data_IF_937915049487
#
_entry.id   IF_937915049487
#
_cell.length_a   1.000
_cell.length_b   1.000
_cell.length_c   1.000
_cell.angle_alpha   90.00
_cell.angle_beta   90.00
_cell.angle_gamma   90.00
#
_symmetry.space_group_name_H-M   'P 1'
#
loop_
_entity.id
_entity.type
_entity.pdbx_description
1 polymer ?
#
# COMPACT_ATOMS: atom_id res chain seq x y z
N UNK A 1 -15.37 10.04 28.83
CA UNK A 1 -14.95 8.87 28.71
C UNK A 1 -13.77 8.54 28.58
N UNK A 2 -12.95 7.46 28.93
CA UNK A 2 -11.50 7.11 29.32
C UNK A 2 -10.87 6.86 27.59
N UNK A 3 -10.08 7.63 27.37
CA UNK A 3 -9.39 7.27 25.92
C UNK A 3 -7.76 6.70 26.51
N UNK A 4 -7.85 5.62 25.34
CA UNK A 4 -6.41 5.09 25.27
C UNK A 4 -5.42 6.05 24.19
N UNK A 5 -4.42 6.07 24.24
CA UNK A 5 -3.30 7.05 23.36
C UNK A 5 -2.36 6.23 22.53
N UNK A 6 -2.64 6.25 21.74
CA UNK A 6 -1.74 5.53 20.43
C UNK A 6 -0.55 7.49 19.50
N UNK A 7 0.71 7.16 19.52
CA UNK A 7 1.92 7.85 18.73
C UNK A 7 1.76 7.44 17.57
N UNK A 8 1.17 7.90 16.55
CA UNK A 8 1.42 7.61 15.32
C UNK A 8 2.89 8.63 14.93
N UNK A 9 3.81 7.96 13.46
CA UNK A 9 4.86 8.58 13.23
C UNK A 9 4.87 8.14 11.90
N UNK A 10 4.93 9.36 10.95
CA UNK A 10 5.38 9.59 9.70
C UNK A 10 6.76 9.20 9.17
N UNK A 11 6.53 8.68 8.39
CA UNK A 11 8.24 8.26 7.45
C UNK A 11 8.99 9.36 6.92
N UNK A 12 8.69 9.01 5.23
CA UNK A 12 9.16 10.13 4.38
C UNK A 12 8.36 11.57 4.58
N UNK A 13 7.39 11.30 4.95
CA UNK A 13 6.52 12.58 4.60
C UNK A 13 7.34 13.77 5.96
N UNK A 14 8.05 13.73 6.54
CA UNK A 14 8.88 14.69 7.42
C UNK A 14 9.82 14.74 6.64
N UNK A 15 10.39 14.21 5.23
CA UNK A 15 11.60 14.90 4.34
C UNK A 15 11.12 15.33 3.40
N UNK A 16 9.65 16.32 3.10
CA UNK A 16 8.83 17.01 2.45
C UNK A 16 9.23 18.81 2.68
N UNK A 17 10.51 18.81 3.25
CA UNK A 17 10.42 20.13 3.17
C UNK A 17 9.39 21.33 2.69
N UNK A 18 9.34 22.17 1.94
CA UNK A 18 8.18 23.11 2.12
C UNK A 18 6.53 22.41 1.87
N UNK A 19 6.94 21.38 1.27
CA UNK A 19 5.69 20.84 1.13
C UNK A 19 5.02 19.63 2.55
N UNK A 20 5.70 19.60 3.41
CA UNK A 20 5.36 18.95 4.49
C UNK A 20 4.41 19.08 5.23
N UNK A 21 3.59 20.22 5.32
CA UNK A 21 2.39 20.83 5.96
C UNK A 21 1.33 20.46 5.29
N UNK A 22 1.51 20.35 3.79
CA UNK A 22 0.27 19.65 2.83
C UNK A 22 0.17 17.75 3.34
N UNK A 23 1.14 17.02 3.00
CA UNK A 23 1.26 15.84 3.06
C UNK A 23 1.01 15.36 4.78
N UNK A 24 0.92 16.15 5.88
CA UNK A 24 0.54 15.97 6.80
C UNK A 24 -0.65 16.31 7.03
N UNK A 25 -1.56 17.33 6.33
CA UNK A 25 -2.94 17.44 6.70
C UNK A 25 -3.46 16.21 5.91
N UNK A 26 -3.05 15.92 4.46
CA UNK A 26 -3.46 14.66 3.92
C UNK A 26 -3.24 13.27 4.73
N UNK A 27 -1.95 12.80 5.43
CA UNK A 27 -2.05 12.02 6.54
C UNK A 27 -2.97 12.01 7.59
N UNK A 28 -3.05 13.04 8.16
CA UNK A 28 -4.42 13.31 9.25
C UNK A 28 -5.96 12.96 8.88
N UNK A 29 -5.73 13.22 7.61
CA UNK A 29 -7.16 12.59 7.22
C UNK A 29 -7.22 11.61 6.90
N UNK A 30 -6.57 10.66 6.70
CA UNK A 30 -6.37 9.09 6.39
C UNK A 30 -6.31 8.41 7.20
N UNK A 31 -5.86 9.25 8.10
CA UNK A 31 -6.02 7.95 9.71
C UNK A 31 -7.49 8.86 10.17
N UNK A 32 -7.76 9.32 10.49
CA UNK A 32 -9.20 10.15 11.13
C UNK A 32 -10.37 9.44 9.98
N UNK A 33 -10.16 9.04 8.71
CA UNK A 33 -11.18 8.48 8.43
C UNK A 33 -11.07 6.68 8.42
N UNK A 34 -9.75 5.97 8.77
CA UNK A 34 -9.34 4.97 8.99
C UNK A 34 -9.99 4.29 10.40
N UNK A 35 -10.26 5.34 11.52
CA UNK A 35 -10.62 5.48 12.29
C UNK A 35 -11.77 5.85 12.40
N UNK A 36 -13.05 6.56 11.53
CA UNK A 36 -14.22 7.13 11.32
C UNK A 36 -14.96 5.96 12.20
N UNK A 37 -14.88 4.89 12.15
CA UNK A 37 -15.95 4.11 13.00
C UNK A 37 -15.68 3.92 14.44
N UNK A 38 -14.89 4.61 15.28
CA UNK A 38 -14.99 4.78 16.06
C UNK A 38 -15.55 5.67 16.60
N UNK A 39 -16.97 6.06 17.38
CA UNK A 39 -17.34 7.30 18.18
C UNK A 39 -16.35 8.11 18.64
N UNK A 40 -16.11 8.91 18.74
CA UNK A 40 -15.45 9.37 19.82
C UNK A 40 -13.79 9.90 19.79
N UNK A 41 -13.23 8.82 18.08
CA UNK A 41 -11.89 8.99 18.00
C UNK A 41 -11.44 10.29 17.50
N UNK A 42 -10.16 10.71 18.04
CA UNK A 42 -9.71 12.02 17.37
C UNK A 42 -8.51 11.94 17.07
N UNK A 43 -7.91 12.78 16.12
CA UNK A 43 -6.32 12.80 15.90
C UNK A 43 -6.09 13.85 15.57
N UNK A 44 -4.36 14.14 15.96
CA UNK A 44 -3.95 15.59 15.91
C UNK A 44 -2.56 15.77 15.85
N UNK A 45 -2.32 16.34 15.15
CA UNK A 45 -0.44 16.69 15.08
C UNK A 45 0.03 17.75 16.29
N UNK A 46 0.73 17.03 16.97
CA UNK A 46 1.63 17.80 18.31
C UNK A 46 3.04 17.90 17.71
N UNK A 47 3.80 18.92 17.49
CA UNK A 47 5.26 18.85 17.58
C UNK A 47 5.67 17.50 16.50
N UNK A 48 5.18 17.38 15.84
CA UNK A 48 6.07 16.52 14.39
C UNK A 48 5.56 15.40 14.91
N UNK A 49 4.67 14.86 15.69
CA UNK A 49 4.17 13.64 15.95
C UNK A 49 2.44 13.33 15.82
N UNK A 50 1.59 12.59 15.43
CA UNK A 50 0.21 12.29 15.46
C UNK A 50 0.28 12.22 16.69
N UNK A 51 -1.43 12.16 17.47
CA UNK A 51 -1.59 11.57 18.59
C UNK A 51 -2.76 11.21 18.10
N UNK A 52 -3.24 9.87 18.70
CA UNK A 52 -4.54 9.40 18.48
C UNK A 52 -5.02 8.94 19.91
N UNK A 53 -6.26 8.97 20.16
CA UNK A 53 -7.04 9.22 21.04
C UNK A 53 -8.42 8.07 20.81
N UNK A 54 -8.25 7.14 21.36
CA UNK A 54 -9.54 6.39 20.88
C UNK A 54 -10.40 5.98 21.90
N UNK A 55 -11.83 5.78 22.53
CA UNK A 55 -12.47 5.08 23.77
C UNK A 55 -11.40 3.65 24.29
N UNK A 56 -11.33 3.83 25.54
CA UNK A 56 -10.79 2.73 26.23
C UNK A 56 -11.58 1.08 25.90
N UNK A 57 -12.30 1.04 25.82
CA UNK A 57 -13.23 0.35 25.05
C UNK A 57 -13.03 -0.55 24.08
N UNK A 58 -12.45 0.14 22.81
CA UNK A 58 -12.09 -0.56 22.00
C UNK A 58 -10.89 -1.06 21.68
N UNK A 59 -10.81 -2.48 21.67
CA UNK A 59 -9.27 -3.31 21.49
C UNK A 59 -8.03 -2.70 20.90
N UNK A 60 -7.28 -2.77 21.57
CA UNK A 60 -5.77 -2.00 21.00
C UNK A 60 -5.25 -2.79 19.67
N UNK A 61 -5.40 -3.81 19.67
CA UNK A 61 -4.79 -4.03 18.49
C UNK A 61 -5.63 -3.75 17.14
N UNK A 62 -6.78 -3.59 17.42
CA UNK A 62 -7.66 -3.25 15.96
C UNK A 62 -7.49 -1.73 16.03
N UNK A 63 -7.09 -1.03 16.77
CA UNK A 63 -6.77 0.60 16.56
C UNK A 63 -5.28 0.23 15.75
N UNK A 64 -4.47 -0.16 15.90
CA UNK A 64 -3.04 -0.59 15.54
C UNK A 64 -3.26 -1.03 14.14
N UNK A 65 -4.12 -2.14 14.00
CA UNK A 65 -4.13 -2.74 12.30
C UNK A 65 -4.39 -1.27 11.23
N UNK A 66 -5.97 -0.57 12.11
CA UNK A 66 -6.78 -0.36 10.50
C UNK A 66 -5.35 1.41 10.81
N UNK A 67 -4.39 1.83 11.69
CA UNK A 67 -3.32 2.26 11.60
C UNK A 67 -1.95 2.08 10.77
N UNK A 68 -1.59 0.87 10.90
CA UNK A 68 -1.00 0.55 10.14
C UNK A 68 -0.60 0.38 9.08
N UNK A 69 -2.05 0.55 8.49
CA UNK A 69 -2.26 0.17 6.62
C UNK A 69 -2.40 1.56 6.09
N UNK A 70 -2.88 2.56 6.84
CA UNK A 70 -2.76 3.57 6.23
C UNK A 70 -1.42 4.11 5.85
N UNK A 71 -1.17 4.44 4.34
CA UNK A 71 0.06 4.51 3.68
C UNK A 71 0.38 5.65 3.52
N UNK A 72 1.59 6.28 4.49
CA UNK A 72 2.48 6.85 5.55
C UNK A 72 2.66 7.43 6.65
N UNK A 73 2.11 6.17 7.26
CA UNK A 73 2.29 6.10 8.42
C UNK A 73 3.28 5.10 9.00
N UNK A 74 4.55 5.68 9.13
CA UNK A 74 5.70 4.54 9.27
C UNK A 74 5.99 3.84 10.54
N UNK A 75 5.09 3.88 12.04
CA UNK A 75 4.76 3.06 12.68
C UNK A 75 3.92 3.84 13.83
N UNK A 76 3.22 2.99 14.62
CA UNK A 76 2.57 3.04 16.08
C UNK A 76 2.72 2.78 17.35
N UNK A 77 2.44 3.40 17.99
CA UNK A 77 2.94 3.06 19.39
C UNK A 77 1.89 3.49 20.59
N UNK A 78 1.25 2.41 21.22
CA UNK A 78 0.24 2.15 22.32
C UNK A 78 1.17 3.05 23.41
N UNK A 79 0.50 3.83 24.48
CA UNK A 79 1.16 4.87 25.14
C UNK A 79 0.90 5.60 26.34
N UNK A 80 1.25 5.84 27.18
CA UNK A 80 0.38 6.42 28.53
C UNK A 80 0.97 7.61 28.04
N UNK A 81 0.32 8.94 28.92
CA UNK A 81 0.90 10.20 28.98
C UNK A 81 0.56 10.66 30.77
N UNK A 82 1.91 11.77 30.84
CA UNK A 82 2.06 11.75 32.68
C UNK A 82 2.27 13.46 32.33
N UNK A 83 2.31 14.00 33.19
CA UNK A 83 2.53 15.66 33.76
C UNK A 83 3.89 15.62 33.60
N UNK A 84 4.69 16.59 33.35
CA UNK A 84 6.08 17.28 33.47
C UNK A 84 6.64 17.09 34.40
N UNK A 85 6.44 16.24 35.47
CA UNK A 85 7.16 15.92 36.90
C UNK A 85 7.78 14.33 36.87
N UNK A 86 8.99 14.54 36.77
CA UNK A 86 9.62 13.06 37.24
C UNK A 86 9.67 12.44 38.07
N UNK A 87 8.79 12.20 38.88
CA UNK A 87 8.46 11.33 40.07
C UNK A 87 6.77 10.50 39.16
N UNK A 88 6.10 11.69 38.84
CA UNK A 88 4.86 11.27 38.36
C UNK A 88 5.15 10.89 36.48
N UNK A 89 6.06 10.80 36.17
CA UNK A 89 6.82 10.31 34.85
C UNK A 89 7.48 8.75 35.39
N UNK A 90 8.01 8.87 36.49
CA UNK A 90 8.41 7.25 37.09
C UNK A 90 7.14 6.63 37.51
N UNK A 91 6.35 7.05 38.34
CA UNK A 91 5.17 6.71 38.68
C UNK A 91 4.34 5.49 37.33
N UNK A 92 3.95 6.57 36.37
CA UNK A 92 2.99 6.39 35.08
C UNK A 92 4.18 5.07 34.38
N UNK A 93 5.48 5.28 34.29
CA UNK A 93 6.56 4.19 33.60
C UNK A 93 6.51 2.94 34.49
N UNK A 94 6.16 2.95 35.99
CA UNK A 94 6.19 1.74 36.85
C UNK A 94 5.04 1.00 36.46
N UNK A 95 3.91 1.73 36.73
CA UNK A 95 2.03 1.41 36.21
C UNK A 95 2.15 0.79 35.11
N UNK A 96 3.24 1.18 33.56
CA UNK A 96 2.66 0.80 32.59
C UNK A 96 3.86 -0.81 32.72
N UNK A 97 4.99 -0.92 32.98
CA UNK A 97 5.82 -1.88 32.65
C UNK A 97 5.33 -3.05 33.58
N UNK A 98 4.83 -2.93 35.03
CA UNK A 98 3.76 -3.61 35.46
C UNK A 98 2.61 -4.67 34.16
N UNK A 99 2.10 -3.47 33.74
CA UNK A 99 0.91 -3.99 32.42
C UNK A 99 1.77 -5.07 31.52
N UNK A 100 3.14 -4.34 31.29
CA UNK A 100 3.90 -5.19 30.33
C UNK A 100 4.81 -6.35 30.74
N UNK A 101 4.82 -6.67 32.07
CA UNK A 101 5.40 -7.70 32.83
C UNK A 101 4.01 -8.70 32.40
N UNK A 102 2.89 -8.51 32.79
CA UNK A 102 1.67 -9.61 32.90
C UNK A 102 1.36 -10.09 31.93
N UNK A 103 1.97 -9.02 30.61
CA UNK A 103 1.72 -9.94 28.84
C UNK A 103 2.65 -10.10 28.35
N UNK A 104 3.82 -9.91 28.47
CA UNK A 104 5.04 -10.24 27.98
C UNK A 104 5.87 -10.75 28.37
N UNK A 105 6.23 -11.17 29.58
CA UNK A 105 6.71 -11.87 30.32
C UNK A 105 8.47 -11.68 30.45
N UNK A 106 8.34 -10.10 30.01
CA UNK A 106 9.56 -9.64 30.01
C UNK A 106 10.47 -9.84 31.50
N UNK A 107 12.15 -10.13 31.52
CA UNK A 107 13.11 -9.86 32.46
C UNK A 107 13.82 -8.90 32.58
N UNK A 108 14.06 -8.27 31.34
CA UNK A 108 15.23 -7.02 31.10
C UNK A 108 14.50 -6.03 30.24
N UNK A 109 14.90 -5.19 30.78
CA UNK A 109 14.82 -3.48 30.22
C UNK A 109 15.68 -2.24 29.82
N UNK A 110 15.15 -1.51 29.09
CA UNK A 110 16.13 0.14 28.99
C UNK A 110 15.11 1.11 28.84
N UNK A 111 15.68 2.47 29.56
CA UNK A 111 14.86 3.09 29.56
C UNK A 111 15.72 4.38 28.63
N UNK A 112 14.85 4.87 27.44
CA UNK A 112 15.12 5.72 26.53
C UNK A 112 14.54 6.93 26.65
N UNK A 113 15.21 8.07 27.28
CA UNK A 113 15.03 9.36 27.76
C UNK A 113 15.05 10.36 26.42
N UNK A 114 14.37 10.98 26.37
CA UNK A 114 14.58 12.02 25.35
C UNK A 114 13.52 13.52 25.51
N UNK A 115 14.36 14.71 25.77
CA UNK A 115 14.00 15.68 26.28
C UNK A 115 13.85 16.83 24.60
N UNK A 116 12.52 16.54 24.50
CA UNK A 116 12.16 17.18 23.16
C UNK A 116 11.82 18.86 23.48
N UNK A 117 11.07 19.30 24.52
CA UNK A 117 11.17 20.30 25.62
C UNK A 117 12.47 21.05 25.93
N UNK A 118 13.19 21.61 25.60
CA UNK A 118 14.64 22.24 26.40
C UNK A 118 13.96 23.12 27.52
N UNK A 119 13.14 23.55 27.95
CA UNK A 119 12.54 24.26 28.78
C UNK A 119 12.52 23.20 30.33
N UNK A 120 12.13 21.98 29.77
CA UNK A 120 12.46 20.70 31.24
C UNK A 120 13.70 20.23 31.89
N UNK A 121 13.56 20.95 32.84
CA UNK A 121 14.92 20.73 33.84
C UNK A 121 16.67 19.45 33.62
N UNK A 122 15.54 18.38 33.66
CA UNK A 122 15.90 17.18 33.21
C UNK A 122 16.67 16.83 31.57
N UNK A 123 17.97 16.79 31.72
CA UNK A 123 18.53 16.02 30.50
C UNK A 123 18.25 14.81 30.06
N UNK A 124 18.08 14.45 28.92
CA UNK A 124 17.69 12.32 28.39
C UNK A 124 18.37 11.78 29.16
N UNK A 125 19.53 11.81 29.53
CA UNK A 125 20.09 10.46 30.08
C UNK A 125 19.63 10.04 31.30
N UNK A 126 19.85 11.51 31.89
CA UNK A 126 18.95 11.44 33.68
C UNK A 126 17.67 11.64 33.55
N UNK A 127 17.11 11.70 32.91
CA UNK A 127 15.33 11.20 32.48
C UNK A 127 15.69 9.62 32.52
N UNK A 128 16.37 9.07 31.72
CA UNK A 128 16.58 7.69 31.38
C UNK A 128 16.85 6.72 32.85
N UNK A 129 17.95 7.45 33.30
CA UNK A 129 18.64 7.15 34.87
C UNK A 129 17.35 7.24 35.83
N UNK A 130 16.63 7.82 35.96
CA UNK A 130 15.81 8.42 37.46
C UNK A 130 14.77 7.35 37.11
N UNK A 131 14.07 7.15 35.73
CA UNK A 131 13.00 6.57 35.99
C UNK A 131 13.05 5.09 36.08
N UNK A 132 14.63 4.50 34.82
CA UNK A 132 15.05 3.71 35.17
C UNK A 132 14.62 2.70 36.84
N UNK A 133 15.25 4.02 37.55
CA UNK A 133 15.96 3.27 39.15
C UNK A 133 14.29 3.30 39.79
N UNK A 134 13.18 4.12 39.01
CA UNK A 134 11.78 3.86 39.64
C UNK A 134 11.33 2.99 39.17
N UNK A 135 11.43 2.05 37.91
CA UNK A 135 10.81 1.30 37.38
C UNK A 135 11.41 0.04 38.14
N UNK A 136 12.68 0.08 38.18
CA UNK A 136 13.15 -0.96 38.77
C UNK A 136 12.58 -1.51 40.74
N UNK A 137 12.85 0.10 40.73
CA UNK A 137 12.44 -0.13 43.15
C UNK A 137 10.32 -1.03 42.42
N UNK A 138 9.78 -0.72 41.36
CA UNK A 138 8.60 -0.70 41.45
C UNK A 138 8.23 -2.79 40.89
N UNK A 139 8.91 -2.43 40.25
CA UNK A 139 8.76 -4.32 39.52
C UNK A 139 10.35 -5.00 39.71
N UNK A 140 10.36 -5.10 40.90
CA UNK A 140 11.82 -6.03 41.32
C UNK A 140 11.50 -7.51 40.22
N UNK A 141 11.31 -7.83 39.19
CA UNK A 141 11.39 -8.61 38.51
C UNK A 141 11.91 -8.30 36.96
N UNK A 142 12.64 -7.08 37.39
CA UNK A 142 13.13 -6.69 35.60
C UNK A 142 14.53 -6.47 36.50
N UNK A 143 15.46 -7.06 35.45
CA UNK A 143 17.43 -6.16 35.89
C UNK A 143 17.03 -5.13 34.13
N UNK A 144 17.84 -4.55 34.69
CA UNK A 144 18.48 -3.41 33.16
C UNK A 144 19.61 -3.83 31.92
N UNK A 145 19.37 -4.01 30.84
CA UNK A 145 20.16 -4.92 30.08
C UNK A 145 20.17 -3.33 29.07
N UNK A 146 21.50 -2.74 28.63
CA UNK A 146 21.36 -1.28 27.99
C UNK A 146 22.01 -2.01 26.34
N UNK A 147 22.43 -3.51 25.87
CA UNK A 147 22.57 -4.03 25.06
C UNK A 147 21.70 -4.64 24.49
N UNK A 148 20.92 -5.85 24.63
CA UNK A 148 19.89 -6.53 24.58
C UNK A 148 18.52 -6.80 25.34
N UNK A 149 18.21 -5.41 25.66
CA UNK A 149 17.17 -6.09 26.51
C UNK A 149 16.02 -6.21 26.00
N UNK A 150 14.93 -7.09 26.61
CA UNK A 150 13.60 -7.60 26.17
C UNK A 150 12.65 -6.47 25.74
N UNK A 151 12.88 -5.22 26.27
CA UNK A 151 12.10 -4.04 26.44
C UNK A 151 12.79 -2.34 26.37
N UNK A 152 12.17 -1.86 25.44
CA UNK A 152 12.79 -0.54 25.32
C UNK A 152 11.87 0.34 25.79
N UNK A 153 11.46 0.95 26.97
CA UNK A 153 10.81 1.94 27.96
C UNK A 153 11.39 3.07 26.57
N UNK A 154 10.45 3.97 26.05
CA UNK A 154 10.67 5.17 25.61
C UNK A 154 9.96 5.96 26.43
N UNK A 155 10.55 7.36 26.80
CA UNK A 155 10.13 8.25 27.54
C UNK A 155 10.38 9.44 26.54
N UNK A 156 9.39 10.20 26.17
CA UNK A 156 9.53 11.41 25.57
C UNK A 156 9.08 12.65 26.31
N UNK A 157 9.61 13.44 26.82
CA UNK A 157 9.29 14.94 27.19
C UNK A 157 8.95 16.11 26.37
N UNK A 158 8.13 16.35 26.70
CA UNK A 158 7.30 17.57 25.54
C UNK A 158 6.54 18.78 25.76
N UNK A 159 6.30 19.72 25.45
CA UNK A 159 5.65 21.04 25.93
C UNK A 159 4.53 20.46 26.46
N UNK A 160 3.73 19.90 25.95
CA UNK A 160 2.48 19.14 26.44
C UNK A 160 2.41 18.29 27.91
N UNK A 161 3.66 17.14 27.89
CA UNK A 161 3.58 16.35 28.76
C UNK A 161 4.50 15.56 28.64
N UNK A 162 4.87 14.43 29.22
CA UNK A 162 5.64 13.32 28.93
C UNK A 162 5.15 12.43 28.66
N UNK A 163 5.23 11.26 27.60
CA UNK A 163 4.65 10.41 27.07
C UNK A 163 5.49 9.12 26.79
N UNK A 164 4.58 7.87 27.33
CA UNK A 164 5.76 6.68 27.95
C UNK A 164 4.97 5.67 26.95
N UNK A 165 5.56 5.01 26.08
CA UNK A 165 5.94 4.33 25.14
C UNK A 165 6.65 2.56 25.34
N UNK A 166 6.67 1.73 24.65
CA UNK A 166 7.67 0.64 24.58
C UNK A 166 7.83 0.36 23.28
N UNK A 167 6.46 0.06 22.18
CA UNK A 167 6.86 -0.69 21.00
C UNK A 167 6.42 0.40 19.73
N UNK A 168 7.28 -0.02 18.57
CA UNK A 168 7.16 0.88 17.29
C UNK A 168 6.46 -0.34 16.71
N UNK A 169 5.41 -0.34 16.43
CA UNK A 169 4.28 -1.27 15.53
C UNK A 169 4.78 -0.70 13.99
N UNK A 170 5.50 -1.89 13.59
CA UNK A 170 5.60 -0.75 11.86
C UNK A 170 4.23 -1.13 11.28
N UNK A 171 4.04 -0.07 10.30
CA UNK A 171 3.17 0.31 9.16
C UNK A 171 3.54 0.26 7.83
N UNK A 172 2.93 -0.06 6.57
CA UNK A 172 3.29 0.16 5.83
C UNK A 172 4.32 1.36 5.33
N UNK A 173 4.25 2.72 5.98
CA UNK A 173 5.29 3.64 5.19
C UNK A 173 4.57 4.10 3.85
N UNK A 174 5.68 5.21 3.02
CA UNK A 174 4.98 5.21 2.02
C UNK A 174 4.62 7.03 2.05
N UNK A 175 3.73 7.77 1.24
CA UNK A 175 3.06 8.39 0.88
C UNK A 175 1.85 8.46 1.48
N UNK A 176 0.65 9.51 1.62
CA UNK A 176 -0.61 9.63 1.73
C UNK A 176 -0.82 9.52 0.35
N UNK A 177 -1.74 8.78 0.38
CA UNK A 177 -3.27 8.00 -0.45
C UNK A 177 -3.46 9.43 -1.87
N UNK A 178 -2.89 9.68 -2.67
CA UNK A 178 -3.69 10.68 -3.59
C UNK A 178 -2.59 12.36 -3.53
N UNK A 179 -1.63 11.71 -2.81
CA UNK A 179 -0.57 13.03 -3.19
C UNK A 179 0.01 13.36 -4.24
N UNK A 180 0.14 11.86 -5.18
CA UNK A 180 0.79 11.95 -6.09
C UNK A 180 0.07 11.66 -7.42
N UNK A 181 -0.80 12.27 -7.67
CA UNK A 181 -1.93 12.15 -8.95
C UNK A 181 -2.85 10.64 -8.87
N UNK A 182 -3.28 10.38 -10.15
CA UNK A 182 -4.11 8.91 -10.46
C UNK A 182 -3.86 8.49 -11.65
N UNK A 183 -3.12 6.83 -11.23
CA UNK A 183 -2.96 5.93 -12.36
C UNK A 183 -3.87 5.01 -12.68
N UNK A 184 -3.88 4.31 -14.06
CA UNK A 184 -4.49 3.35 -14.12
C UNK A 184 -4.14 2.27 -14.20
N UNK A 185 -4.84 1.00 -13.36
CA UNK A 185 -3.92 -0.19 -13.46
C UNK A 185 -4.65 -1.11 -14.61
N UNK A 186 -3.49 -1.81 -15.27
CA UNK A 186 -4.22 -3.28 -16.12
C UNK A 186 -4.67 -4.14 -15.03
N UNK A 187 -5.74 -4.36 -14.65
CA UNK A 187 -5.79 -5.40 -13.57
C UNK A 187 -5.88 -6.98 -14.09
N UNK A 188 -5.09 -8.03 -13.93
CA UNK A 188 -5.33 -9.11 -14.37
C UNK A 188 -5.78 -10.06 -12.62
N UNK A 189 -6.14 -11.42 -12.96
CA UNK A 189 -5.83 -12.03 -12.00
C UNK A 189 -5.03 -12.38 -11.21
N UNK A 190 -4.26 -12.25 -12.21
CA UNK A 190 -2.71 -12.93 -11.45
C UNK A 190 -2.10 -12.22 -10.20
N UNK A 191 -0.57 -12.57 -9.59
CA UNK A 191 0.03 -12.72 -8.47
C UNK A 191 0.69 -10.42 -8.98
N UNK A 192 0.67 -11.20 -10.18
CA UNK A 192 2.06 -9.70 -10.01
C UNK A 192 1.01 -8.25 -10.13
N UNK A 193 -0.40 -7.94 -10.87
CA UNK A 193 -0.64 -6.93 -10.67
C UNK A 193 -1.18 -5.86 -9.57
N UNK A 194 -2.14 -6.96 -8.64
CA UNK A 194 -2.50 -6.41 -7.46
C UNK A 194 -0.97 -5.86 -6.54
N UNK A 195 0.15 -6.12 -6.62
CA UNK A 195 1.55 -5.98 -6.15
C UNK A 195 1.93 -4.73 -6.45
N UNK A 196 1.94 -4.47 -7.62
CA UNK A 196 2.18 -3.26 -8.86
C UNK A 196 1.44 -2.01 -8.33
N UNK A 197 -0.31 -2.36 -8.32
CA UNK A 197 -1.28 -1.85 -7.78
C UNK A 197 -1.14 -0.94 -6.20
N UNK A 198 -0.74 -1.84 -4.99
CA UNK A 198 -0.56 -1.32 -3.90
C UNK A 198 0.64 -0.79 -3.66
N UNK A 199 2.20 -1.44 -4.40
CA UNK A 199 3.39 -0.50 -4.87
C UNK A 199 3.15 1.33 -5.02
N UNK A 200 2.27 1.44 -6.13
CA UNK A 200 1.95 2.51 -6.69
C UNK A 200 1.52 3.22 -5.69
N UNK A 201 -0.05 2.65 -5.29
CA UNK A 201 -0.64 3.44 -4.15
C UNK A 201 -0.16 4.00 -2.87
N UNK A 202 0.96 2.74 -2.78
CA UNK A 202 2.31 3.12 -0.83
C UNK A 202 2.92 4.49 -1.35
N UNK A 203 3.07 4.83 -2.56
CA UNK A 203 4.00 6.07 -3.40
C UNK A 203 3.00 7.07 -3.89
N UNK A 204 1.57 7.04 -2.90
CA UNK A 204 0.74 8.17 -2.71
C UNK A 204 -0.21 8.17 -3.88
N UNK A 205 -0.42 7.49 -4.81
CA UNK A 205 -1.23 7.78 -6.09
C UNK A 205 -2.28 7.19 -5.57
N UNK A 206 -3.67 7.44 -6.05
CA UNK A 206 -5.01 7.09 -6.70
C UNK A 206 -4.58 5.91 -7.37
N UNK A 207 -5.49 4.96 -7.20
CA UNK A 207 -5.58 4.06 -8.46
C UNK A 207 -6.66 3.39 -8.83
N UNK A 208 -7.15 3.62 -10.42
CA UNK A 208 -8.51 3.28 -10.92
C UNK A 208 -7.65 1.92 -11.91
N UNK A 209 -8.79 1.24 -11.56
CA UNK A 209 -8.03 -0.55 -12.25
C UNK A 209 -8.86 -0.57 -13.45
N UNK A 210 -8.43 -1.00 -14.72
CA UNK A 210 -8.88 -1.77 -16.22
C UNK A 210 -8.75 -3.43 -15.71
N UNK A 211 -10.01 -3.96 -16.37
CA UNK A 211 -10.10 -5.11 -16.30
C UNK A 211 -10.40 -5.50 -17.43
N UNK A 212 -9.62 -6.89 -18.50
CA UNK A 212 -9.89 -7.10 -19.72
C UNK A 212 -10.50 -8.28 -19.71
N UNK A 213 -11.74 -8.98 -20.03
CA UNK A 213 -11.92 -10.05 -20.20
C UNK A 213 -12.43 -10.79 -21.72
N UNK A 214 -12.55 -12.11 -22.01
CA UNK A 214 -12.91 -12.61 -23.36
C UNK A 214 -14.08 -13.54 -23.06
N UNK A 215 -15.20 -12.90 -22.26
CA UNK A 215 -16.06 -13.68 -22.59
C UNK A 215 -17.38 -14.18 -24.04
N UNK A 216 -17.58 -15.56 -23.74
CA UNK A 216 -17.64 -16.29 -23.09
C UNK A 216 -16.30 -16.85 -23.03
N UNK A 217 -15.09 -17.07 -23.01
CA UNK A 217 -14.04 -18.17 -23.17
C UNK A 217 -13.59 -17.85 -21.51
N UNK A 218 -13.29 -16.97 -21.29
CA UNK A 218 -13.01 -16.32 -19.85
C UNK A 218 -14.67 -16.39 -18.93
N UNK A 219 -14.64 -17.19 -17.66
CA UNK A 219 -15.67 -17.36 -17.07
C UNK A 219 -16.14 -16.37 -16.31
N UNK A 220 -17.27 -16.25 -15.87
CA UNK A 220 -17.73 -14.77 -14.04
C UNK A 220 -16.61 -14.95 -13.31
N UNK A 221 -16.78 -16.06 -12.99
CA UNK A 221 -15.66 -16.60 -11.78
C UNK A 221 -14.42 -15.91 -12.31
N UNK A 222 -13.79 -15.81 -13.28
CA UNK A 222 -12.35 -15.05 -13.68
C UNK A 222 -12.47 -13.50 -13.13
N UNK A 223 -14.00 -13.16 -13.73
CA UNK A 223 -14.27 -11.77 -13.69
C UNK A 223 -14.22 -11.16 -11.83
N UNK A 224 -15.27 -12.50 -10.89
CA UNK A 224 -15.03 -12.07 -9.43
C UNK A 224 -13.72 -12.60 -8.74
N UNK A 225 -12.81 -13.32 -9.46
CA UNK A 225 -11.77 -13.42 -8.69
C UNK A 225 -10.76 -11.83 -8.60
N UNK A 226 -11.03 -11.17 -9.85
CA UNK A 226 -10.24 -10.10 -10.04
C UNK A 226 -11.15 -9.22 -9.00
N UNK A 227 -12.43 -8.96 -8.82
CA UNK A 227 -13.02 -7.81 -8.24
C UNK A 227 -12.45 -8.25 -6.59
N UNK A 228 -12.76 -9.74 -6.43
CA UNK A 228 -12.12 -9.93 -5.34
C UNK A 228 -10.92 -9.32 -5.15
N UNK A 229 -9.41 -9.70 -5.82
CA UNK A 229 -8.51 -8.47 -5.61
C UNK A 229 -8.64 -7.29 -5.16
N UNK A 230 -9.34 -6.45 -6.16
CA UNK A 230 -9.53 -5.05 -5.93
C UNK A 230 -10.28 -4.79 -4.75
N UNK A 231 -11.05 -5.69 -4.03
CA UNK A 231 -11.86 -5.29 -2.97
C UNK A 231 -11.13 -5.78 -1.58
N UNK A 232 -9.59 -6.62 -1.82
CA UNK A 232 -8.74 -6.73 -0.80
C UNK A 232 -8.01 -5.20 -0.73
N UNK A 233 -7.28 -4.76 -2.19
CA UNK A 233 -6.86 -3.74 -2.10
C UNK A 233 -7.30 -2.28 -1.74
N UNK A 234 -8.68 -2.27 -2.01
CA UNK A 234 -9.69 -1.19 -1.83
C UNK A 234 -9.96 -0.99 -0.14
N UNK A 235 -9.26 -2.22 0.76
CA UNK A 235 -9.01 -2.45 2.03
C UNK A 235 -7.96 -1.22 2.57
N UNK A 236 -7.03 -1.14 1.55
CA UNK A 236 -5.62 0.06 1.74
C UNK A 236 -5.75 1.18 1.15
N UNK A 237 -6.76 1.63 0.35
CA UNK A 237 -6.63 2.59 -0.85
C UNK A 237 -8.30 3.29 -0.58
N UNK A 238 -9.06 2.65 0.19
CA UNK A 238 -10.32 3.00 -0.34
C UNK A 238 -11.45 2.65 -1.43
N UNK A 239 -12.28 3.40 -1.86
CA UNK A 239 -13.23 2.61 -3.25
C UNK A 239 -12.59 2.96 -4.31
N UNK A 240 -11.85 1.82 -5.18
CA UNK A 240 -11.38 1.72 -6.46
C UNK A 240 -12.83 1.47 -7.34
N UNK A 241 -12.25 2.51 -8.93
CA UNK A 241 -13.21 2.35 -9.79
C UNK A 241 -12.43 1.48 -10.48
N UNK A 242 -13.25 0.15 -10.85
CA UNK A 242 -12.40 -0.85 -12.38
C UNK A 242 -13.65 -0.74 -13.65
N UNK A 243 -12.69 -0.65 -14.54
CA UNK A 243 -13.47 -0.28 -15.53
C UNK A 243 -13.26 -2.11 -16.30
N UNK A 244 -14.57 -2.19 -16.99
CA UNK A 244 -14.41 -3.73 -17.56
C UNK A 244 -14.67 -4.05 -18.98
N UNK A 245 -13.42 -4.33 -19.36
CA UNK A 245 -13.92 -4.08 -21.05
C UNK A 245 -13.99 -5.69 -21.67
N UNK A 246 -14.85 -5.83 -22.55
CA UNK A 246 -14.57 -7.35 -23.70
C UNK A 246 -13.82 -7.08 -24.81
N UNK A 247 -13.00 -7.64 -24.68
CA UNK A 247 -11.41 -7.51 -25.50
C UNK A 247 -11.97 -8.74 -26.56
N UNK A 248 -12.93 -9.54 -26.39
CA UNK A 248 -12.94 -11.02 -27.83
C UNK A 248 -13.01 -10.31 -28.85
N UNK A 249 -13.88 -9.19 -29.51
CA UNK A 249 -14.26 -9.14 -30.82
C UNK A 249 -12.66 -8.49 -31.09
N UNK A 250 -12.00 -8.11 -30.49
CA UNK A 250 -10.44 -7.55 -31.12
C UNK A 250 -9.42 -8.99 -31.20
N UNK A 251 -9.74 -10.06 -30.58
CA UNK A 251 -9.48 -10.63 -30.42
C UNK A 251 -9.65 -12.02 -31.94
N UNK A 252 -10.87 -11.94 -32.15
CA UNK A 252 -11.41 -12.38 -33.28
C UNK A 252 -10.76 -12.13 -34.12
N UNK A 253 -10.98 -10.91 -34.34
CA UNK A 253 -10.47 -10.07 -35.50
C UNK A 253 -9.01 -10.10 -35.87
N UNK A 254 -7.95 -10.37 -34.55
CA UNK A 254 -6.25 -10.61 -34.90
C UNK A 254 -6.06 -11.63 -35.33
N UNK A 255 -7.12 -12.38 -34.46
CA UNK A 255 -6.56 -14.38 -35.22
C UNK A 255 -7.57 -14.42 -36.36
N UNK A 256 -8.38 -13.76 -36.99
CA UNK A 256 -8.66 -13.80 -38.64
C UNK A 256 -7.50 -13.43 -39.34
N UNK A 257 -7.01 -12.16 -39.04
CA UNK A 257 -6.51 -11.07 -40.18
C UNK A 257 -4.66 -11.16 -40.19
N UNK A 258 -4.16 -11.63 -38.16
CA UNK A 258 -2.73 -11.65 -38.25
C UNK A 258 -2.11 -12.60 -37.97
N UNK A 259 -1.24 -13.13 -38.05
CA UNK A 259 0.08 -14.24 -38.03
C UNK A 259 -0.27 -14.51 -36.29
N UNK A 260 -0.78 -15.57 -36.13
CA UNK A 260 -0.34 -16.38 -34.76
C UNK A 260 0.64 -16.10 -33.93
N UNK A 261 1.68 -15.65 -34.52
CA UNK A 261 2.63 -15.96 -33.53
C UNK A 261 3.07 -14.47 -32.58
N UNK A 262 2.31 -13.61 -33.51
CA UNK A 262 2.00 -12.17 -33.27
C UNK A 262 0.75 -11.98 -32.10
N UNK A 263 -0.02 -12.32 -32.23
CA UNK A 263 -1.51 -12.47 -31.57
C UNK A 263 -1.19 -11.92 -30.10
N UNK A 264 -0.69 -12.77 -29.24
CA UNK A 264 -0.15 -11.97 -27.91
C UNK A 264 0.22 -10.27 -27.92
N UNK A 265 1.04 -10.01 -28.87
CA UNK A 265 1.79 -8.55 -28.69
C UNK A 265 1.14 -7.82 -29.42
N UNK A 266 0.07 -8.34 -30.04
CA UNK A 266 -1.39 -7.10 -30.58
C UNK A 266 -2.26 -7.26 -29.90
N UNK A 267 -2.75 -8.07 -29.18
CA UNK A 267 -3.43 -8.14 -28.40
C UNK A 267 -3.26 -6.95 -27.28
N UNK A 268 -1.98 -7.27 -26.33
CA UNK A 268 -1.55 -6.40 -25.38
C UNK A 268 -1.12 -4.68 -25.96
N UNK A 269 -1.04 -4.47 -27.48
CA UNK A 269 -1.27 -3.30 -28.35
C UNK A 269 -2.55 -2.73 -28.04
N UNK A 270 -3.80 -3.50 -27.97
CA UNK A 270 -4.85 -2.72 -27.76
C UNK A 270 -5.04 -2.63 -26.56
N UNK A 271 -4.61 -3.53 -25.60
CA UNK A 271 -5.04 -3.15 -24.30
C UNK A 271 -4.57 -1.68 -23.77
N UNK A 272 -3.49 -1.65 -24.16
CA UNK A 272 -2.60 -0.52 -24.09
C UNK A 272 -3.39 0.53 -24.37
N UNK A 273 -3.76 1.05 -25.88
CA UNK A 273 -4.76 1.81 -26.43
C UNK A 273 -5.68 1.76 -25.74
N UNK A 274 -6.67 1.03 -25.54
CA UNK A 274 -7.91 1.10 -24.88
C UNK A 274 -7.57 1.82 -22.83
N UNK A 275 -6.35 1.44 -22.46
CA UNK A 275 -5.96 1.72 -21.29
C UNK A 275 -5.86 3.15 -21.28
N UNK A 276 -5.40 3.71 -21.96
CA UNK A 276 -5.02 5.15 -22.22
C UNK A 276 -5.46 5.70 -22.77
N UNK A 277 -7.06 5.51 -23.48
CA UNK A 277 -7.87 6.07 -23.70
C UNK A 277 -9.56 6.27 -22.53
N UNK A 278 -9.46 4.80 -21.93
CA UNK A 278 -9.77 5.38 -20.32
C UNK A 278 -9.56 6.33 -19.16
N UNK A 279 -8.04 5.95 -19.13
CA UNK A 279 -6.80 6.50 -18.77
C UNK A 279 -7.30 8.11 -18.94
N UNK A 280 -6.99 8.88 -19.93
CA UNK A 280 -7.55 9.81 -20.01
C UNK A 280 -8.55 11.00 -19.77
N UNK A 281 -9.78 9.74 -19.80
CA UNK A 281 -11.31 10.34 -19.68
C UNK A 281 -11.63 10.42 -18.31
N UNK A 282 -10.93 9.39 -17.66
CA UNK A 282 -10.98 9.48 -15.91
C UNK A 282 -9.54 10.25 -14.84
N UNK A 283 -8.78 11.11 -15.81
CA UNK A 283 -7.68 12.32 -15.69
C UNK A 283 -7.13 11.24 -14.89
N UNK A 284 -6.41 9.96 -15.31
CA UNK A 284 -5.38 9.26 -14.84
C UNK A 284 -3.77 9.70 -15.94
N UNK A 285 -2.99 10.25 -14.87
CA UNK A 285 -1.75 10.83 -15.37
C UNK A 285 -0.87 9.62 -16.26
N UNK A 286 -0.89 8.19 -15.56
CA UNK A 286 0.21 6.72 -16.21
C UNK A 286 -1.24 5.85 -16.38
N UNK A 287 -0.28 4.75 -16.82
CA UNK A 287 -0.38 3.71 -16.73
C UNK A 287 -0.10 2.71 -15.44
N UNK A 288 -0.03 2.03 -15.45
CA UNK A 288 0.53 0.98 -13.99
C UNK A 288 0.54 -1.20 -15.17
N UNK A 289 1.55 -1.37 -15.34
CA UNK A 289 1.21 -2.51 -15.54
C UNK A 289 1.98 -3.80 -14.10
N UNK A 290 1.84 -4.79 -14.23
CA UNK A 290 2.81 -5.99 -13.47
C UNK A 290 3.74 -6.70 -13.90
N UNK A 291 4.25 -5.89 -14.93
CA UNK A 291 5.10 -6.69 -15.75
C UNK A 291 6.80 -6.95 -15.27
N UNK A 292 7.10 -8.02 -15.13
CA UNK A 292 8.76 -8.50 -14.67
C UNK A 292 9.60 -8.94 -15.81
N UNK A 293 10.50 -7.98 -15.87
CA UNK A 293 11.94 -8.28 -17.38
C UNK A 293 11.76 -9.40 -17.45
N UNK A 294 11.54 -10.27 -18.57
CA UNK A 294 12.14 -11.36 -18.79
C UNK A 294 11.11 -13.21 -18.20
N UNK A 295 9.94 -12.87 -17.38
CA UNK A 295 9.31 -13.43 -16.64
C UNK A 295 8.31 -14.37 -17.68
N UNK A 296 8.18 -14.26 -18.27
CA UNK A 296 7.34 -14.78 -19.73
C UNK A 296 7.68 -14.00 -21.32
N UNK A 297 7.17 -14.64 -22.15
CA UNK A 297 7.48 -14.31 -23.38
C UNK A 297 7.54 -12.83 -23.90
N UNK A 298 6.08 -12.29 -23.33
CA UNK A 298 5.74 -11.39 -24.02
C UNK A 298 6.47 -10.24 -23.01
N UNK A 299 7.32 -10.35 -22.12
CA UNK A 299 7.97 -9.21 -20.62
C UNK A 299 9.37 -8.86 -21.43
N UNK A 300 10.11 -9.44 -22.71
CA UNK A 300 11.42 -9.23 -22.76
C UNK A 300 11.61 -7.60 -23.45
N UNK A 301 12.57 -7.40 -23.27
CA UNK A 301 12.88 -5.96 -23.36
C UNK A 301 11.91 -5.46 -25.10
N UNK A 302 12.32 -5.92 -25.74
CA UNK A 302 12.00 -6.03 -27.33
C UNK A 302 10.37 -5.68 -27.25
N UNK A 303 9.73 -7.20 -26.48
CA UNK A 303 7.99 -6.95 -26.59
C UNK A 303 8.08 -5.46 -25.75
N UNK A 304 8.26 -5.17 -24.86
CA UNK A 304 7.74 -4.05 -23.55
C UNK A 304 8.26 -2.35 -24.88
N UNK A 305 8.86 -2.48 -25.36
CA UNK A 305 9.25 -1.65 -26.54
C UNK A 305 8.36 -1.40 -27.77
N UNK A 306 7.88 -2.77 -28.23
CA UNK A 306 6.87 -2.60 -28.78
C UNK A 306 5.55 -2.31 -28.61
N UNK A 307 4.99 -2.94 -27.42
CA UNK A 307 3.63 -2.40 -26.34
C UNK A 307 3.90 -0.95 -25.72
N UNK A 308 4.47 -0.54 -25.46
CA UNK A 308 4.41 0.66 -25.20
C UNK A 308 4.56 1.71 -26.43
N UNK A 309 5.19 1.64 -27.64
CA UNK A 309 5.06 2.26 -28.75
C UNK A 309 4.07 2.78 -28.88
N UNK A 310 2.38 2.16 -28.74
CA UNK A 310 1.23 2.92 -28.69
C UNK A 310 0.63 3.73 -27.98
N UNK A 311 1.30 4.28 -26.95
CA UNK A 311 0.76 5.01 -25.88
C UNK A 311 1.97 6.25 -25.79
N UNK A 312 0.91 7.36 -25.29
CA UNK A 312 2.01 8.50 -25.12
C UNK A 312 2.43 8.68 -23.54
N UNK A 313 1.22 8.01 -22.72
CA UNK A 313 1.25 8.00 -21.11
C UNK A 313 2.40 7.17 -20.96
N UNK A 314 3.21 7.71 -19.57
CA UNK A 314 4.26 7.22 -18.77
C UNK A 314 3.62 5.47 -18.79
N UNK A 315 4.19 4.78 -18.77
CA UNK A 315 4.18 3.36 -18.17
C UNK A 315 5.16 2.74 -17.23
N UNK A 316 4.10 2.63 -15.60
CA UNK A 316 5.14 2.81 -14.63
C UNK A 316 4.80 0.52 -14.45
N UNK A 317 6.12 0.40 -13.73
CA UNK A 317 6.34 -0.68 -13.62
C UNK A 317 6.95 -1.43 -12.90
N UNK A 318 6.29 -1.05 -11.63
CA UNK A 318 6.63 -0.71 -10.33
C UNK A 318 7.67 -2.39 -9.92
N UNK A 319 7.42 -3.07 -10.54
CA UNK A 319 7.93 -5.03 -10.39
C UNK A 319 9.22 -5.25 -11.16
N UNK A 320 9.56 -4.45 -12.28
CA UNK A 320 10.23 -4.76 -13.58
C UNK A 320 11.67 -5.29 -13.38
N UNK A 321 12.36 -5.06 -11.94
CA UNK A 321 13.33 -5.68 -11.74
C UNK A 321 13.17 -6.55 -10.21
N UNK A 322 11.95 -6.97 -9.87
CA UNK A 322 11.81 -7.47 -8.65
C UNK A 322 12.19 -9.48 -8.73
N UNK A 323 12.42 -10.13 -8.16
CA UNK A 323 12.44 -11.80 -7.95
C UNK A 323 11.03 -12.38 -7.90
N UNK A 324 10.58 -13.11 -8.49
CA UNK A 324 9.51 -13.75 -8.69
C UNK A 324 8.82 -14.16 -6.94
N UNK A 325 9.98 -14.21 -6.00
CA UNK A 325 10.03 -14.82 -4.80
C UNK A 325 9.22 -13.68 -3.98
N UNK A 326 10.01 -12.36 -4.11
CA UNK A 326 9.62 -10.70 -3.40
C UNK A 326 8.52 -10.51 -3.60
N UNK A 327 8.13 -10.78 -4.87
CA UNK A 327 6.43 -10.36 -5.36
C UNK A 327 5.66 -11.06 -4.75
N UNK A 328 6.00 -13.10 -4.71
CA UNK A 328 5.11 -13.49 -4.00
C UNK A 328 4.86 -13.00 -2.27
N UNK A 329 6.22 -12.79 -1.61
CA UNK A 329 6.07 -12.58 -0.39
C UNK A 329 5.07 -11.21 -0.09
N UNK A 330 4.87 -10.43 -1.20
CA UNK A 330 4.45 -9.34 -1.03
C UNK A 330 2.92 -9.29 -1.06
N UNK A 331 2.62 -10.13 -2.46
CA UNK A 331 1.46 -10.77 -2.63
C UNK A 331 0.87 -11.35 -1.26
N UNK A 332 1.51 -12.57 -0.46
CA UNK A 332 1.11 -12.56 0.97
C UNK A 332 0.75 -11.31 2.05
N UNK A 333 1.75 -10.51 2.21
CA UNK A 333 1.82 -9.52 3.17
C UNK A 333 0.43 -8.58 3.41
N UNK A 334 0.21 -8.15 1.76
CA UNK A 334 -0.89 -7.71 1.25
C UNK A 334 -2.85 -8.75 1.59
N UNK A 335 -2.64 -9.83 1.16
CA UNK A 335 -3.64 -10.73 1.11
C UNK A 335 -3.94 -10.58 0.12
N UNK A 336 -3.34 -10.62 -1.07
CA UNK A 336 -3.41 -11.20 -2.64
C UNK A 336 -3.60 -12.34 -2.71
N UNK A 337 -2.25 -12.72 -2.34
CA UNK A 337 -1.43 -14.69 -2.92
C UNK A 337 -2.47 -15.75 -2.90
N UNK A 338 -3.73 -16.16 -1.84
CA UNK A 338 -4.51 -16.56 -2.30
C UNK A 338 -5.59 -16.42 -3.44
N UNK A 339 -6.22 -15.84 -3.08
CA UNK A 339 -6.68 -15.22 -4.74
C UNK A 339 -6.10 -15.30 -6.03
N UNK A 340 -5.42 -14.77 -6.04
CA UNK A 340 -4.44 -15.07 -7.42
C UNK A 340 -4.10 -16.15 -8.04
N UNK A 341 -3.45 -17.55 -6.85
CA UNK A 341 -3.47 -18.60 -7.11
C UNK A 341 -4.71 -19.74 -7.67
N UNK A 342 -5.88 -19.18 -7.46
CA UNK A 342 -7.03 -19.97 -7.65
C UNK A 342 -7.53 -20.34 -9.31
N UNK A 343 -7.52 -21.23 -9.71
CA UNK A 343 -7.45 -21.86 -11.37
C UNK A 343 -8.27 -21.20 -11.81
N UNK A 344 -8.54 -19.44 -11.89
CA UNK A 344 -9.37 -19.21 -13.17
C UNK A 344 -8.50 -18.61 -14.71
N UNK A 345 -8.69 -18.42 -15.98
CA UNK A 345 -8.74 -18.37 -17.34
C UNK A 345 -7.87 -16.37 -16.92
N UNK A 346 -7.30 -16.23 -17.37
CA UNK A 346 -6.98 -14.81 -17.64
C UNK A 346 -7.55 -14.66 -19.80
N UNK A 347 -7.91 -13.12 -19.87
CA UNK A 347 -8.15 -13.01 -21.00
C UNK A 347 -6.70 -13.51 -22.19
N UNK A 348 -5.35 -13.01 -21.65
CA UNK A 348 -4.45 -13.14 -22.12
C UNK A 348 -4.16 -14.64 -22.51
N UNK A 349 -4.76 -15.52 -22.39
CA UNK A 349 -4.60 -17.00 -22.26
C UNK A 349 -5.65 -17.41 -23.34
N UNK A 350 -6.31 -16.87 -23.53
CA UNK A 350 -7.70 -17.90 -24.69
C UNK A 350 -7.17 -17.92 -25.91
N UNK A 351 -6.48 -16.88 -26.87
CA UNK A 351 -5.37 -17.27 -28.25
C UNK A 351 -4.01 -17.21 -28.09
N UNK A 352 -3.63 -18.36 -27.19
CA UNK A 352 -2.13 -18.21 -26.92
C UNK A 352 -1.79 -18.56 -27.70
N UNK A 353 -0.83 -18.14 -28.90
CA UNK A 353 0.05 -18.77 -30.12
C UNK A 353 1.05 -20.53 -29.25
N UNK A 354 1.30 -20.87 -30.27
CA UNK A 354 2.28 -22.55 -30.03
C UNK A 354 3.59 -21.93 -29.79
N UNK A 355 3.98 -20.42 -30.29
CA UNK A 355 5.03 -20.77 -30.65
C UNK A 355 5.33 -18.67 -30.63
N UNK A 356 5.29 -18.00 -29.51
CA UNK A 356 4.83 -16.00 -29.73
C UNK A 356 6.09 -16.07 -30.22
N UNK A 357 5.98 -14.97 -30.77
CA UNK A 357 7.49 -14.30 -30.86
C UNK A 357 8.10 -13.66 -29.65
N UNK A 358 9.36 -14.17 -29.24
CA UNK A 358 10.04 -13.30 -28.12
C UNK A 358 11.27 -12.21 -28.59
N UNK A 359 11.34 -11.81 -29.53
CA UNK A 359 12.30 -10.87 -30.13
C UNK A 359 11.25 -10.09 -31.55
N UNK A 360 10.34 -9.43 -30.95
CA UNK A 360 9.26 -8.70 -31.89
C UNK A 360 10.04 -8.00 -32.63
N UNK A 361 10.00 -7.36 -33.80
CA UNK A 361 10.72 -6.04 -34.49
C UNK A 361 9.25 -5.16 -34.58
N UNK A 362 9.44 -4.21 -34.37
CA UNK A 362 8.49 -3.19 -34.34
C UNK A 362 8.00 -2.88 -35.71
N UNK A 363 8.32 -3.09 -36.90
CA UNK A 363 7.94 -2.89 -38.30
C UNK A 363 6.88 -3.81 -38.41
N UNK A 364 7.30 -5.21 -38.08
CA UNK A 364 7.07 -5.85 -38.68
C UNK A 364 5.73 -6.38 -37.62
N UNK A 365 5.09 -5.79 -36.52
CA UNK A 365 4.49 -5.83 -35.68
C UNK A 365 3.26 -4.93 -35.58
N UNK A 366 3.75 -3.56 -36.92
CA UNK A 366 2.98 -2.13 -37.36
C UNK A 366 2.29 -2.75 -38.32
N UNK A 367 3.38 -3.88 -39.62
CA UNK A 367 2.51 -3.96 -40.60
C UNK A 367 1.16 -4.73 -40.51
N UNK A 368 1.48 -6.13 -39.89
CA UNK A 368 0.67 -6.59 -39.12
C UNK A 368 -0.75 -5.83 -38.81
N UNK A 369 -0.27 -5.53 -37.84
CA UNK A 369 -1.62 -4.48 -37.36
C UNK A 369 -2.32 -3.57 -38.29
N UNK A 370 -1.80 -3.06 -39.35
CA UNK A 370 -2.32 -2.43 -40.38
C UNK A 370 -3.61 -3.06 -41.15
N UNK A 371 -3.62 -4.16 -41.23
CA UNK A 371 -4.87 -5.34 -41.70
C UNK A 371 -5.44 -4.94 -40.46
N UNK A 372 -6.10 -4.37 -39.44
CA UNK A 372 -6.95 -4.20 -38.56
C UNK A 372 -7.46 -3.24 -38.85
N UNK A 373 -8.89 -2.66 -38.75
CA UNK A 373 -9.53 -1.16 -38.27
C UNK A 373 -8.92 -0.77 -36.49
N UNK A 374 -7.74 -0.32 -36.76
CA UNK A 374 -7.35 -0.40 -34.73
C UNK A 374 -8.17 0.95 -34.01
N UNK A 375 -8.60 1.61 -34.84
CA UNK A 375 -9.21 3.05 -34.50
C UNK A 375 -10.77 2.86 -34.26
N UNK A 376 -11.44 1.83 -34.78
CA UNK A 376 -12.61 1.79 -34.90
C UNK A 376 -13.02 0.75 -33.80
N UNK A 377 -11.64 -0.47 -33.77
CA UNK A 377 -11.83 -1.78 -32.69
C UNK A 377 -11.83 -0.94 -31.35
N UNK A 378 -10.81 0.06 -31.15
CA UNK A 378 -10.73 0.69 -29.70
C UNK A 378 -11.77 1.44 -29.22
N UNK A 379 -12.19 2.04 -30.34
CA UNK A 379 -13.22 2.82 -30.25
C UNK A 379 -14.55 2.13 -29.51
N UNK A 380 -14.78 0.94 -30.35
CA UNK A 380 -16.34 0.16 -29.98
C UNK A 380 -16.07 -0.39 -28.61
N UNK A 381 -14.76 -1.10 -28.45
CA UNK A 381 -13.88 -1.55 -26.55
C UNK A 381 -14.43 -0.15 -25.66
N UNK A 382 -14.08 0.71 -25.89
CA UNK A 382 -13.94 2.03 -24.57
C UNK A 382 -15.41 1.85 -24.55
N UNK A 383 -16.55 2.25 -25.69
CA UNK A 383 -17.71 2.67 -25.80
C UNK A 383 -18.26 1.37 -25.43
N UNK A 384 -18.06 0.03 -25.22
CA UNK A 384 -18.49 -0.78 -24.36
C UNK A 384 -18.11 -0.89 -22.34
N UNK A 385 -17.33 0.28 -22.42
CA UNK A 385 -17.12 -0.11 -20.94
C UNK A 385 -18.15 -0.67 -19.90
N UNK A 386 -17.97 -1.16 -19.58
CA UNK A 386 -18.78 -1.64 -17.89
C UNK A 386 -17.87 -0.68 -16.41
N UNK A 387 -18.54 -0.18 -15.64
CA UNK A 387 -18.33 0.51 -14.33
C UNK A 387 -17.79 -0.03 -13.00
N UNK A 388 -17.89 -0.87 -12.81
CA UNK A 388 -18.10 -1.19 -10.81
C UNK A 388 -17.12 -0.59 -10.06
N UNK A 389 -17.82 0.30 -8.57
CA UNK A 389 -17.26 0.55 -7.58
C UNK A 389 -17.02 -0.39 -6.71
N UNK A 390 -15.98 -0.71 -6.43
CA UNK A 390 -15.41 -1.99 -5.39
C UNK A 390 -15.02 -0.99 -4.18
N UNK A 391 -15.58 -1.27 -2.97
CA UNK A 391 -15.43 -0.86 -1.50
C UNK A 391 -14.84 -1.96 -1.00
N UNK A 392 -14.05 -1.73 0.18
CA UNK A 392 -13.45 -2.56 1.51
C UNK A 392 -14.36 -3.38 1.71
#
# INVERSE_FOLDING_TARGET
>A
MEKNLYIVRCGEVALKGMNKPYFERVLLERVKNALSCYEGAEAKWIEGLMFVRVPANIPEDEVISKCVIVFGVASVSPAVEAPKDINEIGAKAAEFMQKVIETDNIKTFKVKGKRADKSFAIESPEIARQVGGMVLKACKVLSVDVHRPDCVLNVDVRREGAYIFRDKIRGFGGLPLGTNGKGLILMSGGIDSPVAAFMMAKRGMSIEAVHFHSYPYTSQRAQRKVEELVRTLAGYMGTVKMHVINLLPIQEEIVKNCPEDETTLLVRRFMMRIAEQIALKNRCMMLITGEDLGQVASQTAEALVVTDSVVEMPVMRPLIAMDKVDIMDKAREIGTYDISIQPYEDCCTVFLPKHPVTKPKKERIERSESALDVETLVKNAVESEEIVEIRP
#
